data_IF_227973788434
#
_entry.id   IF_227973788434
#
_cell.length_a   1.000
_cell.length_b   1.000
_cell.length_c   1.000
_cell.angle_alpha   90.00
_cell.angle_beta   90.00
_cell.angle_gamma   90.00
#
_symmetry.space_group_name_H-M   'P 1'
#
loop_
_entity.id
_entity.type
_entity.pdbx_description
1 polymer ?
#
# COMPACT_ATOMS: atom_id res chain seq x y z
N UNK A 1 -12.32 16.84 -31.68
CA UNK A 1 -13.36 16.68 -30.32
C UNK A 1 -13.07 16.81 -29.24
N UNK A 2 -12.90 18.14 -28.50
CA UNK A 2 -12.82 18.35 -27.21
C UNK A 2 -13.78 18.27 -26.36
N UNK A 3 -13.75 17.31 -25.65
CA UNK A 3 -14.29 16.80 -24.41
C UNK A 3 -13.98 17.88 -23.23
N UNK A 4 -15.03 18.58 -22.87
CA UNK A 4 -15.34 19.65 -21.59
C UNK A 4 -14.76 19.01 -20.55
N UNK A 5 -13.44 18.72 -20.06
CA UNK A 5 -12.71 18.53 -18.66
C UNK A 5 -14.07 19.12 -17.91
N UNK A 6 -15.04 18.56 -16.88
CA UNK A 6 -15.40 18.94 -15.87
C UNK A 6 -14.61 19.19 -14.84
N UNK A 7 -14.52 20.53 -14.22
CA UNK A 7 -13.48 20.36 -13.09
C UNK A 7 -14.00 20.24 -11.71
N UNK A 8 -14.03 18.58 -11.65
CA UNK A 8 -14.62 17.96 -10.18
C UNK A 8 -12.25 18.86 -9.21
N UNK A 9 -13.23 18.99 -8.41
CA UNK A 9 -11.91 19.03 -7.28
C UNK A 9 -11.02 17.85 -7.20
N UNK A 10 -10.34 17.53 -7.83
CA UNK A 10 -9.85 15.50 -7.75
C UNK A 10 -8.99 15.57 -6.27
N UNK A 11 -9.84 14.86 -5.88
CA UNK A 11 -9.31 14.59 -4.25
C UNK A 11 -7.97 13.74 -4.66
N UNK A 12 -7.14 14.35 -3.78
CA UNK A 12 -5.67 13.69 -3.81
C UNK A 12 -5.69 12.69 -2.87
N UNK A 13 -5.50 11.01 -2.95
CA UNK A 13 -5.37 10.02 -1.91
C UNK A 13 -3.62 10.04 -1.20
N UNK A 14 -2.94 10.35 -0.35
CA UNK A 14 -2.11 10.27 0.46
C UNK A 14 -1.92 9.01 0.68
N UNK A 15 -1.02 7.92 0.04
CA UNK A 15 -0.41 6.84 0.45
C UNK A 15 0.85 6.82 1.07
N UNK A 16 1.30 6.82 2.68
CA UNK A 16 2.23 5.99 2.82
C UNK A 16 2.86 4.91 2.68
N UNK A 17 4.06 4.38 2.55
CA UNK A 17 4.65 3.09 2.39
C UNK A 17 6.13 3.19 3.04
N UNK A 18 5.73 2.17 3.70
CA UNK A 18 7.20 2.51 4.65
C UNK A 18 8.27 1.10 4.50
N UNK A 19 9.53 1.90 4.27
CA UNK A 19 10.55 0.90 3.87
C UNK A 19 11.05 -0.27 4.89
N UNK A 20 11.88 -1.20 4.77
CA UNK A 20 13.07 -0.26 3.74
C UNK A 20 12.71 -1.27 2.19
N UNK A 21 13.50 -0.48 1.47
CA UNK A 21 13.38 -0.37 0.35
C UNK A 21 14.47 -0.93 -0.21
N UNK A 22 15.09 -1.94 -1.13
CA UNK A 22 16.17 -3.02 -1.49
C UNK A 22 16.48 -2.35 -2.80
N UNK A 23 15.58 -1.50 -3.33
CA UNK A 23 15.56 -0.73 -4.95
C UNK A 23 14.74 0.77 -4.97
N UNK A 24 15.16 1.81 -5.82
CA UNK A 24 14.71 2.94 -5.78
C UNK A 24 13.78 2.94 -6.31
N UNK A 25 12.14 2.94 -5.89
CA UNK A 25 11.02 2.55 -6.02
C UNK A 25 10.08 3.77 -6.75
N UNK A 26 10.53 4.29 -6.63
CA UNK A 26 10.25 6.21 -7.52
C UNK A 26 10.78 5.96 -8.70
N UNK A 27 11.53 4.40 -9.43
CA UNK A 27 11.42 4.43 -10.75
C UNK A 27 10.72 4.03 -11.33
N UNK A 28 9.33 2.75 -10.61
CA UNK A 28 8.35 2.55 -11.06
C UNK A 28 7.61 3.70 -11.53
N UNK A 29 7.51 4.99 -10.92
CA UNK A 29 6.32 6.02 -11.69
C UNK A 29 6.38 6.70 -12.92
N UNK A 30 5.51 6.91 -13.35
CA UNK A 30 5.70 7.35 -14.75
C UNK A 30 6.23 9.00 -14.80
N UNK A 31 6.04 10.18 -13.29
CA UNK A 31 7.33 11.00 -12.88
C UNK A 31 7.78 10.75 -11.86
N UNK A 32 8.81 10.42 -11.66
CA UNK A 32 10.30 9.95 -10.71
C UNK A 32 10.17 10.78 -9.75
N UNK A 33 9.95 11.86 -10.15
CA UNK A 33 10.31 13.28 -9.06
C UNK A 33 8.95 13.10 -8.44
N UNK A 34 7.63 13.11 -8.66
CA UNK A 34 6.31 13.31 -7.85
C UNK A 34 6.02 11.77 -7.01
N UNK A 35 6.08 10.67 -7.82
CA UNK A 35 5.74 9.48 -7.40
C UNK A 35 4.29 9.65 -6.93
N UNK A 36 3.57 10.12 -8.39
CA UNK A 36 2.44 10.08 -8.39
C UNK A 36 1.88 9.25 -9.71
N UNK A 37 0.69 8.43 -9.36
CA UNK A 37 -0.15 7.87 -10.23
C UNK A 37 -1.89 8.05 -10.28
N UNK A 38 -2.75 8.78 -11.34
CA UNK A 38 -3.89 9.04 -11.40
C UNK A 38 -3.48 10.33 -9.93
N UNK A 39 -4.73 9.85 -8.91
CA UNK A 39 -4.98 10.37 -7.92
C UNK A 39 -4.74 10.01 -6.51
N UNK A 40 -3.43 9.73 -6.99
CA UNK A 40 -2.76 9.00 -5.87
C UNK A 40 -1.20 9.48 -5.77
N UNK A 41 -1.11 9.83 -4.25
CA UNK A 41 0.36 10.55 -4.04
C UNK A 41 1.00 9.81 -2.93
N UNK A 42 2.36 9.24 -3.64
CA UNK A 42 3.29 8.02 -2.54
C UNK A 42 3.87 8.88 -1.75
N UNK A 43 3.91 8.13 -0.43
CA UNK A 43 5.39 8.53 0.38
C UNK A 43 6.00 7.45 0.76
N UNK A 44 7.56 7.50 0.53
CA UNK A 44 8.16 6.69 1.04
C UNK A 44 9.41 6.88 2.58
N UNK A 45 8.93 8.27 2.82
CA UNK A 45 9.54 8.34 4.14
C UNK A 45 8.01 8.97 4.70
N UNK A 46 8.12 8.73 6.04
CA UNK A 46 7.29 8.58 6.89
C UNK A 46 6.33 10.48 6.60
N UNK A 47 5.07 10.43 6.37
CA UNK A 47 4.56 12.13 6.21
C UNK A 47 3.60 12.78 7.50
N UNK A 48 3.65 13.71 7.73
CA UNK A 48 2.66 14.03 8.94
C UNK A 48 1.12 13.83 8.57
N UNK A 49 0.79 13.29 7.75
CA UNK A 49 -0.73 13.10 7.44
C UNK A 49 -0.64 12.24 5.96
N UNK A 50 -1.89 11.29 6.29
CA UNK A 50 -1.43 10.43 4.96
C UNK A 50 -2.92 9.47 5.07
N UNK A 51 -3.99 9.33 3.86
CA UNK A 51 -4.84 8.55 4.14
C UNK A 51 -4.67 6.58 4.27
N UNK A 52 -3.74 6.64 3.67
CA UNK A 52 -3.46 4.97 3.47
C UNK A 52 -2.10 4.89 4.10
N UNK A 53 -1.97 3.52 4.61
CA UNK A 53 -0.61 3.09 4.88
C UNK A 53 -0.79 1.55 4.24
N UNK A 54 0.16 1.85 3.60
CA UNK A 54 0.34 0.20 2.44
C UNK A 54 1.82 -0.43 2.83
N UNK A 55 1.70 -1.69 3.53
CA UNK A 55 2.68 -2.41 3.41
C UNK A 55 3.20 -3.40 2.83
N UNK A 56 4.68 -3.24 2.40
CA UNK A 56 5.07 -5.11 1.49
C UNK A 56 6.46 -5.53 1.89
N UNK A 57 6.18 -6.38 2.20
CA UNK A 57 7.49 -7.08 2.73
C UNK A 57 7.90 -7.07 4.30
N UNK A 58 7.27 -6.09 4.77
CA UNK A 58 7.91 -5.93 6.18
C UNK A 58 7.15 -7.18 6.89
N UNK A 59 8.10 -7.71 8.06
CA UNK A 59 8.39 -8.85 8.76
C UNK A 59 7.79 -8.56 10.37
N UNK A 60 8.02 -7.29 10.63
CA UNK A 60 7.72 -6.92 12.17
C UNK A 60 6.20 -5.73 12.09
N UNK A 61 5.94 -6.14 13.25
CA UNK A 61 4.84 -4.85 13.63
C UNK A 61 5.34 -3.95 13.40
N UNK A 62 4.32 -3.09 13.01
CA UNK A 62 4.65 -1.73 12.23
C UNK A 62 3.95 -1.01 13.47
N UNK A 63 4.12 -0.06 14.78
CA UNK A 63 3.43 0.83 15.41
C UNK A 63 2.84 1.62 14.28
N UNK A 64 1.61 2.37 14.50
CA UNK A 64 0.69 3.07 13.95
C UNK A 64 -0.34 3.90 14.91
N UNK A 65 -0.81 5.13 14.38
CA UNK A 65 -2.02 5.74 14.55
C UNK A 65 -3.28 5.50 13.56
N UNK A 66 -2.34 5.23 11.83
CA UNK A 66 -3.52 4.87 10.99
C UNK A 66 -4.65 4.03 11.36
N UNK A 67 -5.95 4.43 11.04
CA UNK A 67 -7.17 3.05 11.51
C UNK A 67 -7.16 2.04 10.58
N UNK A 68 -7.13 0.65 11.17
CA UNK A 68 -6.78 -0.57 10.81
C UNK A 68 -7.62 -0.82 9.55
N UNK A 69 -8.81 0.04 9.35
CA UNK A 69 -9.67 0.01 7.85
C UNK A 69 -8.58 0.97 6.46
N UNK A 70 -7.97 1.52 6.80
CA UNK A 70 -6.79 2.59 6.30
C UNK A 70 -5.35 2.07 5.91
N UNK A 71 -5.40 0.47 6.43
CA UNK A 71 -4.00 -0.35 6.40
C UNK A 71 -4.09 -1.22 5.27
N UNK A 72 -3.44 -1.41 4.43
CA UNK A 72 -3.23 -3.00 3.35
C UNK A 72 -2.02 -3.37 3.23
N UNK A 73 -2.32 -4.28 3.16
CA UNK A 73 -1.17 -4.92 3.27
C UNK A 73 -1.07 -6.60 1.91
N UNK A 74 0.53 -6.30 1.67
CA UNK A 74 0.52 -7.55 0.59
C UNK A 74 1.65 -8.19 0.62
N UNK A 75 1.14 -9.53 0.75
CA UNK A 75 2.00 -10.85 1.25
C UNK A 75 2.42 -11.14 -0.33
N UNK A 76 4.14 -10.79 -0.57
CA UNK A 76 4.62 -11.46 -1.92
C UNK A 76 5.20 -12.64 -1.70
N UNK A 77 5.28 -13.46 -0.35
CA UNK A 77 5.93 -14.65 -0.46
C UNK A 77 4.99 -15.71 -0.07
N UNK A 78 4.77 -16.92 -0.49
CA UNK A 78 4.20 -18.12 -0.73
C UNK A 78 4.91 -18.37 0.65
N UNK A 79 3.27 -19.14 1.88
CA UNK A 79 3.62 -19.49 2.81
C UNK A 79 4.57 -20.54 3.08
N UNK A 80 5.49 -21.34 2.12
CA UNK A 80 6.18 -21.91 2.13
C UNK A 80 8.12 -21.60 2.07
N UNK A 81 8.07 -20.54 1.48
CA UNK A 81 8.74 -19.42 1.90
C UNK A 81 8.98 -18.56 3.31
N UNK A 82 7.65 -18.24 3.38
CA UNK A 82 7.62 -17.18 4.40
C UNK A 82 6.09 -17.01 5.23
N UNK A 83 6.33 -17.27 6.07
CA UNK A 83 5.07 -17.16 7.46
C UNK A 83 5.05 -15.92 7.94
N UNK A 84 4.05 -15.27 8.10
CA UNK A 84 3.69 -14.26 8.86
C UNK A 84 2.84 -14.55 9.89
N UNK A 85 3.30 -14.11 11.35
CA UNK A 85 2.97 -13.82 12.36
C UNK A 85 1.27 -13.18 12.59
N UNK A 86 0.37 -13.97 13.70
CA UNK A 86 -0.72 -13.57 13.28
C UNK A 86 -0.90 -11.74 13.85
N UNK A 87 -0.53 -11.79 15.18
CA UNK A 87 -0.30 -10.28 15.37
C UNK A 87 0.12 -9.62 14.83
N UNK A 88 1.27 -9.49 13.82
CA UNK A 88 1.29 -8.97 12.63
C UNK A 88 -0.03 -8.56 11.26
N UNK A 89 -0.42 -9.73 10.92
CA UNK A 89 -1.98 -9.57 10.01
C UNK A 89 -2.75 -8.98 10.55
N UNK A 90 -3.10 -9.13 11.53
CA UNK A 90 -4.33 -8.59 12.65
C UNK A 90 -4.14 -7.14 12.65
N UNK A 91 -3.11 -6.31 11.96
CA UNK A 91 -3.19 -4.98 12.14
C UNK A 91 -3.39 -4.36 11.29
N UNK A 92 -4.07 -5.25 9.95
CA UNK A 92 -4.63 -4.54 8.33
C UNK A 92 -5.73 -4.84 8.26
N UNK A 93 -6.49 -4.23 7.59
CA UNK A 93 -7.94 -4.07 7.46
C UNK A 93 -7.83 -5.28 6.30
N UNK A 94 -7.06 -4.89 5.51
CA UNK A 94 -7.25 -5.57 3.78
C UNK A 94 -5.46 -6.11 3.57
N UNK A 95 -5.34 -7.56 3.54
CA UNK A 95 -4.31 -8.09 3.56
C UNK A 95 -4.50 -8.91 2.46
N UNK A 96 -3.89 -9.02 1.15
CA UNK A 96 -3.49 -9.17 -0.28
C UNK A 96 -2.27 -10.01 -0.35
N UNK A 97 -2.33 -11.33 -1.31
CA UNK A 97 -1.49 -12.06 -1.17
C UNK A 97 -1.81 -13.67 -1.56
N UNK A 98 -1.11 -14.62 -2.26
CA UNK A 98 -1.58 -15.68 -2.61
C UNK A 98 -1.87 -16.72 -1.78
N UNK A 99 -2.02 -16.31 -0.40
CA UNK A 99 -2.37 -17.58 0.83
C UNK A 99 -3.96 -17.26 0.86
N UNK A 100 -4.98 -18.19 0.68
CA UNK A 100 -6.24 -18.50 0.79
C UNK A 100 -6.62 -17.96 2.22
N UNK A 101 -6.01 -18.80 3.06
CA UNK A 101 -6.17 -18.73 5.03
C UNK A 101 -5.87 -17.51 5.20
N UNK A 102 -4.75 -16.98 4.94
CA UNK A 102 -4.46 -15.63 5.06
C UNK A 102 -4.96 -14.13 4.51
N UNK A 103 -5.99 -14.29 3.74
CA UNK A 103 -6.68 -12.95 2.97
C UNK A 103 -7.80 -12.97 4.02
N UNK A 104 -8.05 -11.38 4.45
CA UNK A 104 -9.50 -10.86 4.96
C UNK A 104 -10.38 -10.68 3.69
N UNK A 105 -9.79 -9.62 2.48
CA UNK A 105 -10.64 -9.34 1.73
C UNK A 105 -10.14 -8.43 0.23
N UNK A 106 -9.18 -10.27 -0.29
CA UNK A 106 -8.42 -10.13 -1.74
C UNK A 106 -7.92 -11.22 -2.17
N UNK A 107 -8.46 -11.47 -2.75
CA UNK A 107 -7.72 -12.55 -4.30
C UNK A 107 -7.00 -11.99 -5.35
N UNK A 108 -5.72 -12.21 -5.31
CA UNK A 108 -4.74 -11.67 -6.89
C UNK A 108 -5.60 -13.24 -7.23
N UNK A 109 -6.49 -12.94 -8.30
CA UNK A 109 -6.89 -14.15 -9.36
C UNK A 109 -5.27 -13.46 -10.70
N UNK A 110 -5.24 -15.12 -11.17
CA UNK A 110 -4.31 -15.05 -11.87
C UNK A 110 -4.35 -14.68 -13.55
#
# INVERSE_FOLDING_TARGET
FLSKRNSYNIIMIKIYIPGPFSIPIWRQFPDSKRCIWGNCEFYFEEPKEYDYLVVWGLEKELPTLCPKEKRLCFLGEPPYVKRYPKAFREQFGYVFGCQPKMINKGLCED
#
